data_IF_299946810464
#
_entry.id   IF_299946810464
#
_cell.length_a   1.000
_cell.length_b   1.000
_cell.length_c   1.000
_cell.angle_alpha   90.00
_cell.angle_beta   90.00
_cell.angle_gamma   90.00
#
_symmetry.space_group_name_H-M   'P 1'
#
loop_
_entity.id
_entity.type
_entity.pdbx_description
1 polymer ?
#
# COMPACT_ATOMS: atom_id res chain seq x y z
N UNK A 1 12.32 -7.00 -26.63
CA UNK A 1 11.86 -6.42 -25.25
C UNK A 1 12.19 -4.90 -24.91
N UNK A 2 11.13 -3.90 -25.49
CA UNK A 2 11.55 -2.68 -25.36
C UNK A 2 11.46 -1.79 -23.97
N UNK A 3 12.57 -1.51 -23.89
CA UNK A 3 13.72 -0.92 -22.37
C UNK A 3 12.11 0.32 -22.07
N UNK A 4 11.99 -0.19 -20.87
CA UNK A 4 10.83 0.90 -20.08
C UNK A 4 11.52 2.07 -19.72
N UNK A 5 11.61 3.48 -20.85
CA UNK A 5 11.70 4.51 -20.60
C UNK A 5 11.29 5.54 -19.02
N UNK A 6 10.55 5.61 -18.69
CA UNK A 6 9.97 5.89 -17.43
C UNK A 6 9.58 5.63 -16.38
N UNK A 7 9.78 5.97 -15.28
CA UNK A 7 9.70 5.60 -13.39
C UNK A 7 8.21 5.00 -13.41
N UNK A 8 8.73 3.52 -13.73
CA UNK A 8 7.18 3.17 -13.12
C UNK A 8 7.27 1.83 -11.68
N UNK A 9 6.87 1.41 -11.44
CA UNK A 9 6.70 0.27 -10.27
C UNK A 9 7.15 -0.82 -11.29
N UNK A 10 8.44 -1.40 -10.43
CA UNK A 10 9.34 -3.02 -11.27
C UNK A 10 8.28 -3.87 -9.93
N UNK A 11 8.62 -3.44 -8.88
CA UNK A 11 8.58 -4.33 -7.30
C UNK A 11 7.93 -3.72 -6.02
N UNK A 12 7.55 -4.29 -5.12
CA UNK A 12 7.30 -3.70 -3.93
C UNK A 12 7.70 -5.24 -2.80
N UNK A 13 8.25 -4.68 -2.10
CA UNK A 13 9.30 -5.93 -1.03
C UNK A 13 8.57 -5.58 0.40
N UNK A 14 7.82 -6.76 1.14
CA UNK A 14 7.50 -6.61 2.72
C UNK A 14 8.06 -6.96 3.35
N UNK A 15 8.97 -6.12 4.19
CA UNK A 15 9.38 -6.41 5.05
C UNK A 15 8.90 -6.55 6.65
N UNK A 16 8.82 -7.16 7.06
CA UNK A 16 8.38 -7.59 8.81
C UNK A 16 9.00 -6.63 9.67
N UNK A 17 8.96 -5.85 10.17
CA UNK A 17 9.60 -5.22 11.19
C UNK A 17 9.43 -5.81 12.89
N UNK A 18 10.34 -4.94 13.46
CA UNK A 18 9.64 -5.12 14.94
C UNK A 18 8.29 -4.00 14.94
N UNK A 19 7.67 -4.64 15.89
CA UNK A 19 6.37 -4.04 15.74
C UNK A 19 5.33 -4.99 15.25
N UNK A 20 5.48 -5.82 14.64
CA UNK A 20 4.61 -6.52 13.99
C UNK A 20 3.60 -7.24 14.44
N UNK A 21 2.36 -7.23 14.59
CA UNK A 21 1.25 -8.11 15.24
C UNK A 21 0.65 -8.98 13.81
N UNK A 22 0.76 -10.22 13.82
CA UNK A 22 -0.42 -10.31 12.77
C UNK A 22 -1.68 -10.88 13.29
N UNK A 23 -2.13 -10.72 14.39
CA UNK A 23 -3.29 -10.73 15.28
C UNK A 23 -3.95 -9.13 14.90
N UNK A 24 -3.49 -7.80 14.84
CA UNK A 24 -3.72 -6.86 14.87
C UNK A 24 -3.99 -6.17 13.63
N UNK A 25 -5.22 -5.29 13.49
CA UNK A 25 -5.13 -4.66 11.94
C UNK A 25 -3.93 -3.65 11.92
N UNK A 26 -3.44 -3.68 10.39
CA UNK A 26 -3.84 -4.00 9.50
C UNK A 26 -3.50 -5.28 9.15
N UNK A 27 -2.52 -5.98 9.77
CA UNK A 27 -1.34 -6.91 9.85
C UNK A 27 -2.03 -8.41 9.73
N UNK A 28 -2.89 -8.29 10.13
CA UNK A 28 -4.33 -9.83 10.35
C UNK A 28 -5.11 -9.30 9.13
N UNK A 29 -4.76 -8.56 7.77
CA UNK A 29 -5.65 -8.69 6.94
C UNK A 29 -5.16 -9.61 5.87
N UNK A 30 -5.75 -10.61 4.78
CA UNK A 30 -5.02 -11.68 4.48
C UNK A 30 -4.11 -11.49 3.35
N UNK A 31 -4.04 -10.49 2.62
CA UNK A 31 -2.91 -10.23 1.69
C UNK A 31 -1.83 -9.38 2.32
N UNK A 32 -2.00 -8.74 3.64
CA UNK A 32 -0.78 -8.05 4.21
C UNK A 32 -0.34 -9.06 4.99
N UNK A 33 -0.67 -10.39 5.44
CA UNK A 33 0.08 -11.41 6.41
C UNK A 33 0.66 -12.08 5.33
N UNK A 34 0.50 -12.43 4.23
CA UNK A 34 0.90 -13.45 3.32
C UNK A 34 2.03 -12.58 1.87
N UNK A 35 2.35 -11.57 1.77
CA UNK A 35 2.34 -10.90 1.16
C UNK A 35 3.89 -10.36 1.52
N UNK A 36 4.78 -11.02 0.62
CA UNK A 36 5.95 -10.91 0.36
C UNK A 36 6.45 -9.77 -0.44
N UNK A 37 6.07 -10.27 -1.35
CA UNK A 37 6.79 -9.25 -2.94
C UNK A 37 6.02 -9.01 -3.85
N UNK A 38 5.28 -8.48 -4.29
CA UNK A 38 4.37 -7.95 -5.26
C UNK A 38 5.39 -7.19 -7.14
N UNK A 39 5.29 -7.94 -8.18
CA UNK A 39 5.97 -7.56 -9.19
C UNK A 39 4.57 -6.75 -9.40
N UNK A 40 5.09 -5.89 -10.50
CA UNK A 40 4.23 -4.84 -11.11
C UNK A 40 4.60 -5.31 -12.78
N UNK A 41 3.04 -5.44 -13.58
CA UNK A 41 3.19 -5.15 -14.53
C UNK A 41 3.09 -3.70 -15.14
N UNK A 42 4.60 -3.63 -16.43
CA UNK A 42 4.89 -2.51 -16.83
C UNK A 42 3.73 -1.69 -17.56
N UNK A 43 2.59 -1.91 -17.54
CA UNK A 43 1.47 -1.34 -18.45
C UNK A 43 0.20 -0.89 -17.38
N UNK A 44 -0.33 -1.99 -16.65
CA UNK A 44 -1.56 -2.44 -15.83
C UNK A 44 -1.64 -3.94 -14.52
N UNK A 45 -1.79 -3.34 -13.58
CA UNK A 45 -1.95 -4.79 -12.70
C UNK A 45 -3.01 -4.34 -11.77
N UNK A 46 -3.93 -5.85 -12.42
CA UNK A 46 -4.85 -5.65 -11.34
C UNK A 46 -4.42 -6.44 -9.95
N UNK A 47 -5.26 -5.87 -8.65
CA UNK A 47 -5.63 -6.31 -7.67
C UNK A 47 -7.04 -7.28 -7.25
N UNK A 48 -6.97 -8.36 -7.18
CA UNK A 48 -8.68 -9.10 -7.82
C UNK A 48 -8.51 -9.78 -5.98
N UNK A 49 -9.87 -10.05 -5.49
CA UNK A 49 -9.76 -10.77 -4.46
C UNK A 49 -11.32 -10.22 -3.52
N UNK A 50 -11.73 -11.24 -2.73
CA UNK A 50 -13.12 -10.84 -1.99
C UNK A 50 -13.13 -9.51 -0.98
N UNK A 51 -13.97 -8.80 -0.66
CA UNK A 51 -14.14 -7.72 0.18
C UNK A 51 -13.78 -8.02 1.07
N UNK A 52 -13.04 -7.37 2.31
CA UNK A 52 -12.15 -7.54 3.31
C UNK A 52 -11.08 -8.15 3.20
N UNK A 53 -10.06 -8.80 2.27
CA UNK A 53 -8.99 -9.25 1.76
C UNK A 53 -8.26 -8.27 1.91
N UNK A 54 -8.17 -6.99 1.94
CA UNK A 54 -7.01 -6.45 2.15
C UNK A 54 -6.41 -5.43 0.92
N UNK A 55 -7.47 -5.51 -0.07
CA UNK A 55 -7.05 -5.05 -1.59
C UNK A 55 -6.80 -3.68 -1.27
N UNK A 56 -7.61 -2.76 -0.55
CA UNK A 56 -7.62 -1.34 -0.17
C UNK A 56 -6.28 -0.84 0.28
N UNK A 57 -6.42 -1.19 1.55
CA UNK A 57 -5.17 -1.14 2.75
C UNK A 57 -3.64 -1.41 1.66
N UNK A 58 -3.88 -2.36 0.96
CA UNK A 58 -2.71 -2.83 0.84
C UNK A 58 -2.02 -1.37 -0.43
N UNK A 59 -2.97 -1.07 -1.36
CA UNK A 59 -3.03 0.11 -2.40
C UNK A 59 -2.81 1.56 -1.24
N UNK A 60 -3.53 2.24 -0.75
CA UNK A 60 -2.86 2.69 0.72
C UNK A 60 -1.30 2.88 1.52
N UNK A 61 -0.93 1.78 1.51
CA UNK A 61 -0.02 1.51 2.24
C UNK A 61 1.53 1.79 1.25
N UNK A 62 1.25 1.10 -0.13
CA UNK A 62 2.46 1.40 -1.48
C UNK A 62 1.79 2.60 -2.11
N UNK A 63 0.94 3.43 -1.98
CA UNK A 63 0.91 5.15 -2.11
C UNK A 63 1.55 5.55 -1.14
N UNK A 64 1.61 5.33 0.40
CA UNK A 64 2.21 6.19 1.54
C UNK A 64 3.88 5.46 1.45
N UNK A 65 4.31 4.42 1.06
CA UNK A 65 5.58 3.81 0.59
C UNK A 65 6.41 5.19 -0.61
N UNK A 66 5.53 5.51 -1.61
CA UNK A 66 6.00 6.25 -2.50
C UNK A 66 6.11 7.94 -1.81
N UNK A 67 5.16 8.26 -1.19
CA UNK A 67 5.38 8.69 -0.87
C UNK A 67 4.35 10.15 -1.50
N UNK A 68 3.04 9.73 -1.55
CA UNK A 68 1.67 9.95 -2.31
C UNK A 68 1.21 10.37 -0.79
N UNK A 69 -0.24 11.51 -0.60
CA UNK A 69 -1.01 11.51 0.32
C UNK A 69 -1.76 10.42 1.05
N UNK A 70 -2.04 9.76 1.42
CA UNK A 70 -2.81 8.47 1.86
C UNK A 70 -4.42 8.63 2.00
N UNK A 71 -4.39 10.22 1.30
CA UNK A 71 -5.97 10.54 1.10
C UNK A 71 -5.96 10.83 -0.40
N UNK A 72 -4.97 11.20 -1.30
CA UNK A 72 -5.01 11.45 -2.59
C UNK A 72 -4.91 13.06 -3.04
N UNK A 73 -4.51 13.55 -3.55
CA UNK A 73 -4.00 14.57 -4.14
C UNK A 73 -2.66 15.31 -4.20
N UNK A 74 -2.33 16.41 -5.44
CA UNK A 74 -1.08 16.74 -4.95
C UNK A 74 -0.21 17.32 -3.72
N UNK A 75 1.16 17.02 -4.33
CA UNK A 75 2.10 17.45 -3.02
C UNK A 75 1.79 18.23 -2.35
N UNK A 76 1.14 19.53 -2.86
CA UNK A 76 0.92 20.94 -2.16
C UNK A 76 -0.60 21.30 -1.54
N UNK A 77 -1.05 20.21 -1.59
CA UNK A 77 -2.71 20.40 -1.27
C UNK A 77 -3.46 19.45 0.29
N UNK A 78 -3.41 20.33 1.75
CA UNK A 78 -3.89 19.78 2.63
C UNK A 78 -5.57 20.09 2.42
N UNK A 79 -6.74 19.01 2.28
CA UNK A 79 -7.88 19.31 2.45
C UNK A 79 -8.13 18.28 3.69
N UNK A 80 -8.96 19.19 4.85
CA UNK A 80 -9.07 18.93 5.96
C UNK A 80 -10.79 18.46 5.97
N UNK A 81 -11.04 16.90 5.83
CA UNK A 81 -12.42 16.58 6.33
C UNK A 81 -12.57 15.10 6.86
N UNK A 82 -13.00 15.25 8.29
CA UNK A 82 -13.17 14.00 8.89
C UNK A 82 -12.20 12.77 8.50
N UNK A 83 -11.96 12.44 10.31
CA UNK A 83 -10.89 11.51 10.77
C UNK A 83 -11.68 10.09 10.21
N UNK A 84 -11.05 9.47 9.16
CA UNK A 84 -11.36 7.83 9.49
C UNK A 84 -9.71 6.99 9.30
N UNK A 85 -9.13 7.72 9.60
CA UNK A 85 -7.80 7.12 9.69
C UNK A 85 -7.55 6.12 10.39
N UNK A 86 -7.18 5.15 10.37
CA UNK A 86 -6.55 4.19 11.38
C UNK A 86 -5.12 4.95 12.40
N UNK A 87 -5.18 4.72 13.60
CA UNK A 87 -3.86 5.41 14.18
C UNK A 87 -2.61 4.39 13.96
N UNK A 88 -2.04 4.17 13.25
CA UNK A 88 -1.16 4.01 13.02
C UNK A 88 0.23 5.09 13.43
N UNK A 89 0.14 5.00 14.66
CA UNK A 89 1.15 5.77 15.55
C UNK A 89 2.74 5.21 15.45
N UNK A 90 3.65 5.36 14.64
CA UNK A 90 4.91 4.64 15.06
C UNK A 90 5.44 5.21 16.32
N UNK A 91 5.98 4.71 17.33
CA UNK A 91 6.99 5.10 18.68
C UNK A 91 8.38 4.29 17.96
#
# INVERSE_FOLDING_TARGET
MTALERPYWIEALFERRDGWDASAYPFNLPVIRTLDRLAFHPNVTFLIGENGSGKSPLIEALAVAWGFNPEGGGREHRFGTRDSHSPLELD
#
